data_IF_403481917028
#
_entry.id   IF_403481917028
#
_cell.length_a   1.000
_cell.length_b   1.000
_cell.length_c   1.000
_cell.angle_alpha   90.00
_cell.angle_beta   90.00
_cell.angle_gamma   90.00
#
_symmetry.space_group_name_H-M   'P 1'
#
loop_
_entity.id
_entity.type
_entity.pdbx_description
1 polymer ?
#
# COMPACT_ATOMS: atom_id res chain seq x y z
N UNK A 1 -27.70 -47.33 26.39
CA UNK A 1 -27.04 -45.93 26.45
C UNK A 1 -26.28 -45.52 25.81
N UNK A 2 -26.33 -44.78 25.25
CA UNK A 2 -25.72 -43.99 24.20
C UNK A 2 -24.24 -43.99 24.12
N UNK A 3 -23.08 -44.61 22.60
CA UNK A 3 -22.20 -44.11 22.50
C UNK A 3 -22.83 -42.58 21.22
N UNK A 4 -21.93 -41.69 21.82
CA UNK A 4 -21.79 -40.32 21.18
C UNK A 4 -20.68 -40.60 20.23
N UNK A 5 -20.44 -40.86 19.07
CA UNK A 5 -19.42 -40.41 17.66
C UNK A 5 -19.27 -38.85 17.78
N UNK A 6 -18.57 -38.35 18.37
CA UNK A 6 -17.50 -37.10 17.99
C UNK A 6 -16.83 -37.50 16.63
N UNK A 7 -17.45 -36.43 15.52
CA UNK A 7 -17.16 -36.72 14.50
C UNK A 7 -16.46 -34.90 14.36
N UNK A 8 -15.15 -34.72 15.16
CA UNK A 8 -14.39 -33.88 14.37
C UNK A 8 -14.35 -33.55 13.22
N UNK A 9 -15.02 -32.82 13.00
CA UNK A 9 -15.11 -31.88 11.33
C UNK A 9 -13.40 -30.89 11.71
N UNK A 10 -12.83 -31.48 11.14
CA UNK A 10 -11.40 -30.16 10.98
C UNK A 10 -11.80 -29.35 9.75
N UNK A 11 -12.50 -27.95 10.34
CA UNK A 11 -12.30 -26.85 9.62
C UNK A 11 -10.91 -26.63 9.53
N UNK A 12 -10.69 -26.41 8.15
CA UNK A 12 -9.50 -26.38 7.38
C UNK A 12 -9.37 -24.80 7.71
N UNK A 13 -8.29 -24.14 8.19
CA UNK A 13 -7.59 -23.11 8.12
C UNK A 13 -7.35 -22.80 6.73
N UNK A 14 -8.61 -22.40 5.97
CA UNK A 14 -7.67 -21.70 4.39
C UNK A 14 -6.94 -20.70 4.86
N UNK A 15 -5.63 -20.60 4.91
CA UNK A 15 -5.04 -19.23 4.42
C UNK A 15 -5.22 -18.68 3.66
N UNK A 16 -6.27 -18.57 2.82
CA UNK A 16 -6.60 -17.25 1.80
C UNK A 16 -5.56 -16.28 2.21
N UNK A 17 -3.97 -16.36 1.90
CA UNK A 17 -3.40 -14.71 2.31
C UNK A 17 -2.05 -15.14 1.35
N UNK A 18 -2.06 -15.23 0.07
CA UNK A 18 -0.87 -15.44 -1.02
C UNK A 18 -0.77 -14.93 -2.18
N UNK A 19 -2.42 -14.29 -2.87
CA UNK A 19 -2.73 -13.86 -4.15
C UNK A 19 -2.81 -12.70 -4.22
N UNK A 20 -2.83 -11.71 -3.34
CA UNK A 20 -2.68 -10.50 -3.07
C UNK A 20 -1.44 -9.59 -3.99
N UNK A 21 0.04 -10.24 -3.61
CA UNK A 21 0.66 -8.95 -3.26
C UNK A 21 1.79 -9.64 -4.86
N UNK A 22 1.17 -10.51 -5.61
CA UNK A 22 1.90 -10.95 -7.12
C UNK A 22 2.13 -9.33 -7.49
N UNK A 23 3.64 -9.40 -7.67
CA UNK A 23 3.79 -7.90 -8.34
C UNK A 23 4.06 -6.86 -7.28
N UNK A 24 3.79 -6.94 -6.17
CA UNK A 24 4.11 -5.78 -4.96
C UNK A 24 5.18 -6.35 -4.14
N UNK A 25 5.75 -7.76 -3.96
CA UNK A 25 7.07 -7.89 -3.35
C UNK A 25 7.99 -7.01 -2.78
N UNK A 26 7.81 -6.13 -3.95
CA UNK A 26 9.25 -5.04 -3.62
C UNK A 26 8.62 -3.92 -2.37
N UNK A 27 7.60 -4.05 -2.38
CA UNK A 27 6.73 -2.67 -1.00
C UNK A 27 6.31 -3.68 0.14
N UNK A 28 5.38 -4.65 -0.25
CA UNK A 28 4.91 -5.33 0.98
C UNK A 28 6.17 -5.24 2.11
N UNK A 29 5.96 -5.01 3.22
CA UNK A 29 6.65 -5.18 4.68
C UNK A 29 7.85 -4.03 4.39
N UNK A 30 7.91 -3.19 3.15
CA UNK A 30 8.97 -2.20 3.31
C UNK A 30 7.95 -0.51 3.16
N UNK A 31 9.08 -0.06 3.58
CA UNK A 31 8.82 1.99 3.19
C UNK A 31 8.33 2.24 2.23
N UNK A 32 7.39 2.75 1.34
CA UNK A 32 7.39 2.98 -0.20
C UNK A 32 7.09 4.79 0.15
N UNK A 33 8.13 5.16 -0.30
CA UNK A 33 8.54 7.12 0.39
C UNK A 33 7.86 7.46 -1.13
N UNK A 34 6.96 8.61 -1.15
CA UNK A 34 6.70 9.40 -2.43
C UNK A 34 6.80 10.75 -1.88
N UNK A 35 8.16 11.43 -2.51
CA UNK A 35 8.61 12.63 -2.99
C UNK A 35 7.53 13.58 -4.37
N UNK A 36 6.90 14.48 -3.87
CA UNK A 36 5.67 14.87 -4.86
C UNK A 36 6.07 16.12 -4.99
N UNK A 37 7.50 16.76 -4.99
CA UNK A 37 8.42 17.78 -5.86
C UNK A 37 10.28 17.75 -5.17
N UNK A 38 10.59 19.13 -6.26
CA UNK A 38 11.77 18.89 -5.85
C UNK A 38 12.37 19.75 -4.26
N UNK A 39 11.37 20.51 -3.79
CA UNK A 39 11.86 20.92 -1.94
C UNK A 39 11.90 19.30 -1.21
N UNK A 40 11.70 18.45 -1.64
CA UNK A 40 11.88 17.47 -1.01
C UNK A 40 10.10 16.93 0.41
N UNK A 41 9.12 18.08 -0.33
CA UNK A 41 7.53 17.56 0.83
C UNK A 41 7.53 15.95 0.05
N UNK A 42 6.80 15.13 0.75
CA UNK A 42 6.06 13.94 0.65
C UNK A 42 5.61 13.16 1.60
N UNK A 43 5.53 11.82 1.42
CA UNK A 43 5.26 10.91 2.41
C UNK A 43 5.14 9.61 2.29
N UNK A 44 5.31 8.83 3.67
CA UNK A 44 5.79 7.61 3.16
C UNK A 44 4.08 6.81 3.38
N UNK A 45 4.28 5.43 2.43
CA UNK A 45 3.32 4.66 3.00
C UNK A 45 3.56 3.33 2.59
N UNK A 46 2.79 2.48 3.44
CA UNK A 46 3.17 1.02 4.04
C UNK A 46 1.78 0.26 3.41
N UNK A 47 2.01 -0.78 2.42
CA UNK A 47 1.66 -2.00 2.34
C UNK A 47 1.45 -3.15 2.89
N UNK A 48 0.03 -3.78 3.62
CA UNK A 48 0.48 -5.01 4.30
C UNK A 48 -0.03 -5.98 2.78
N UNK A 49 0.89 -7.29 3.41
CA UNK A 49 0.39 -8.37 2.47
C UNK A 49 -1.22 -8.80 2.53
N UNK A 50 -1.72 -9.05 3.58
CA UNK A 50 -3.46 -8.50 3.47
C UNK A 50 -4.29 -7.91 3.08
N UNK A 51 -3.78 -6.73 1.97
CA UNK A 51 -4.16 -5.79 1.83
C UNK A 51 -4.69 -4.54 2.11
N UNK A 52 -4.01 -4.28 3.54
CA UNK A 52 -4.28 -3.13 4.16
C UNK A 52 -3.14 -1.76 3.92
N UNK A 53 -4.00 -0.68 3.85
CA UNK A 53 -2.82 0.38 3.44
C UNK A 53 -2.95 1.15 4.76
N UNK A 54 -1.87 1.99 4.37
CA UNK A 54 -1.80 3.29 5.51
C UNK A 54 -0.31 4.11 4.94
N UNK A 55 -0.77 5.12 5.76
CA UNK A 55 0.38 6.00 4.87
C UNK A 55 0.80 7.14 6.63
N UNK A 56 1.65 7.52 6.37
CA UNK A 56 2.08 8.87 7.32
C UNK A 56 1.29 9.76 7.68
N UNK A 57 0.79 10.36 6.55
CA UNK A 57 -0.50 11.65 6.64
C UNK A 57 -1.64 11.47 7.57
N UNK A 58 -1.69 9.53 8.24
CA UNK A 58 -2.89 9.44 8.96
C UNK A 58 -3.96 8.46 8.19
N UNK A 59 -3.72 8.30 7.00
CA UNK A 59 -4.87 7.46 6.17
C UNK A 59 -4.76 5.87 7.22
N UNK A 60 -5.67 5.32 6.68
CA UNK A 60 -5.82 3.78 7.72
C UNK A 60 -6.83 3.51 7.28
N UNK A 61 -6.73 2.31 7.31
CA UNK A 61 -8.51 1.38 7.00
C UNK A 61 -8.57 1.88 5.76
N UNK A 62 -7.92 1.94 4.93
CA UNK A 62 -7.87 1.64 3.23
C UNK A 62 -7.69 0.43 3.08
N UNK A 63 -7.62 -0.12 1.96
CA UNK A 63 -7.15 -1.82 1.19
C UNK A 63 -6.22 -1.05 -0.31
N UNK A 64 -5.11 -2.11 -0.56
CA UNK A 64 -4.76 -2.34 -1.60
C UNK A 64 -4.56 -3.46 -2.34
N UNK A 65 -5.17 -3.50 -3.53
CA UNK A 65 -4.52 -4.80 -4.64
C UNK A 65 -3.97 -4.29 -5.78
N UNK A 66 -3.62 -5.15 -6.26
CA UNK A 66 -2.56 -5.68 -7.82
C UNK A 66 -2.99 -6.94 -8.62
N UNK A 67 -3.53 -6.42 -9.86
CA UNK A 67 -3.82 -6.97 -10.86
C UNK A 67 -3.66 -6.00 -12.34
N UNK A 68 -2.39 -6.09 -12.71
CA UNK A 68 -1.33 -4.93 -13.78
C UNK A 68 -1.61 -3.81 -13.43
N UNK A 69 -2.19 -3.20 -12.68
CA UNK A 69 -2.12 -1.87 -11.65
C UNK A 69 -2.51 -1.83 -10.44
N UNK A 70 -1.61 -0.71 -9.65
CA UNK A 70 -1.95 -0.63 -8.22
C UNK A 70 -3.12 0.27 -7.53
N UNK A 71 -3.99 -0.54 -7.03
CA UNK A 71 -5.39 0.07 -6.65
C UNK A 71 -5.42 0.06 -5.11
N UNK A 72 -5.87 1.65 -4.92
CA UNK A 72 -5.98 2.12 -3.69
C UNK A 72 -7.38 2.39 -3.48
N UNK A 73 -8.62 1.46 -2.54
CA UNK A 73 -9.46 1.78 -2.08
C UNK A 73 -9.45 2.55 -0.75
N UNK A 74 -10.23 3.63 -0.60
CA UNK A 74 -10.38 4.23 0.46
C UNK A 74 -11.42 3.83 1.55
N UNK A 75 -11.13 4.24 3.02
CA UNK A 75 -12.19 3.70 3.70
C UNK A 75 -13.31 3.80 3.39
N UNK A 76 -15.13 3.31 3.09
CA UNK A 76 -16.13 3.02 2.78
C UNK A 76 -16.32 4.77 3.17
N UNK A 77 -16.43 5.10 4.72
CA UNK A 77 -16.66 6.17 5.25
C UNK A 77 -16.07 7.50 4.73
N UNK A 78 -15.31 7.53 4.16
CA UNK A 78 -14.29 8.62 3.59
C UNK A 78 -14.98 9.37 2.47
N UNK A 79 -15.69 8.88 1.95
CA UNK A 79 -16.39 9.39 0.73
C UNK A 79 -15.20 9.55 -0.79
N UNK A 80 -14.19 8.80 -0.53
CA UNK A 80 -13.06 8.36 -1.93
C UNK A 80 -13.34 7.42 -2.51
N UNK A 81 -13.16 7.44 -3.91
CA UNK A 81 -13.20 6.81 -5.15
C UNK A 81 -12.20 6.10 -5.05
N UNK A 82 -11.86 4.93 -5.51
CA UNK A 82 -10.66 4.08 -5.33
C UNK A 82 -9.92 4.86 -6.57
N UNK A 83 -8.82 4.59 -6.44
CA UNK A 83 -7.38 5.08 -7.23
C UNK A 83 -6.41 3.62 -7.78
N UNK A 84 -6.30 3.67 -9.26
CA UNK A 84 -5.69 2.99 -9.81
C UNK A 84 -4.52 3.97 -10.72
N UNK A 85 -2.68 2.54 -10.43
CA UNK A 85 -1.96 3.39 -11.29
C UNK A 85 -1.27 2.74 -11.67
N UNK A 86 -0.13 2.73 -12.86
CA UNK A 86 1.12 2.03 -12.72
C UNK A 86 1.60 1.74 -11.30
N UNK A 87 2.35 0.47 -11.30
CA UNK A 87 3.44 0.17 -10.28
C UNK A 87 4.62 -0.52 -11.01
N UNK A 88 5.96 -0.43 -10.61
CA UNK A 88 7.09 -0.45 -11.12
C UNK A 88 7.77 -1.82 -10.25
N UNK A 89 7.16 -3.08 -10.52
CA UNK A 89 7.83 -4.16 -10.51
C UNK A 89 8.73 -4.90 -10.06
N UNK A 90 9.41 -3.95 -10.98
CA UNK A 90 11.00 -4.50 -10.88
C UNK A 90 11.62 -3.53 -10.62
N UNK A 91 11.35 -2.52 -9.49
CA UNK A 91 11.83 -1.60 -8.78
C UNK A 91 12.51 -2.21 -7.61
N UNK A 92 13.73 -2.68 -7.50
CA UNK A 92 14.50 -2.66 -6.24
C UNK A 92 14.28 -2.35 -4.61
N UNK A 93 14.47 -2.96 -3.78
CA UNK A 93 14.45 -2.44 -2.38
C UNK A 93 15.44 -1.34 -2.42
N UNK A 94 15.83 -0.26 -2.21
CA UNK A 94 16.87 0.86 -2.22
C UNK A 94 17.05 1.78 -3.31
N UNK A 95 16.00 1.28 -4.17
CA UNK A 95 15.78 1.61 -5.52
C UNK A 95 14.73 2.95 -5.37
N UNK A 96 14.79 4.11 -6.46
CA UNK A 96 13.84 5.15 -6.81
C UNK A 96 13.53 4.99 -8.22
N UNK A 97 12.36 5.42 -8.46
CA UNK A 97 11.75 5.97 -10.05
C UNK A 97 10.77 6.98 -9.98
N UNK A 98 10.73 7.18 -10.82
CA UNK A 98 10.21 9.11 -11.18
C UNK A 98 8.69 8.32 -12.02
N UNK A 99 7.68 9.36 -11.54
CA UNK A 99 6.76 8.96 -12.29
C UNK A 99 5.73 10.09 -12.18
N UNK A 100 4.60 10.72 -13.54
CA UNK A 100 3.72 11.51 -13.18
C UNK A 100 2.28 11.41 -12.95
N UNK A 101 2.11 9.78 -13.37
CA UNK A 101 0.94 8.84 -13.48
C UNK A 101 0.26 8.51 -12.31
N UNK A 102 1.04 9.26 -10.90
CA UNK A 102 -0.08 9.20 -9.65
C UNK A 102 -0.55 10.75 -9.46
N UNK A 103 0.07 11.37 -10.22
CA UNK A 103 -0.24 12.88 -10.23
C UNK A 103 -1.38 13.67 -11.13
N UNK A 104 -2.63 14.46 -10.87
CA UNK A 104 -3.81 14.90 -11.64
C UNK A 104 -3.49 15.84 -12.20
N UNK A 105 -2.44 16.75 -11.84
CA UNK A 105 -1.64 17.30 -12.48
C UNK A 105 -0.51 17.56 -13.29
N UNK A 106 -0.24 16.60 -13.56
CA UNK A 106 1.02 15.58 -14.31
C UNK A 106 2.29 15.97 -13.66
N UNK A 107 2.62 16.28 -12.69
CA UNK A 107 3.78 16.77 -11.67
C UNK A 107 4.16 15.24 -11.33
N UNK A 108 5.83 15.70 -11.88
CA UNK A 108 6.77 14.25 -11.62
C UNK A 108 6.81 14.20 -9.75
N UNK A 109 6.71 12.68 -9.16
CA UNK A 109 6.76 12.09 -8.51
C UNK A 109 7.80 11.13 -8.23
N UNK A 110 8.26 11.44 -7.44
CA UNK A 110 9.64 10.51 -6.73
C UNK A 110 9.12 9.66 -5.33
N UNK A 111 9.14 8.18 -6.28
CA UNK A 111 8.74 6.87 -5.38
C UNK A 111 10.10 5.96 -5.77
N UNK A 112 10.48 5.68 -4.04
CA UNK A 112 11.32 4.83 -3.66
C UNK A 112 10.80 3.70 -3.05
N UNK A 113 11.51 2.70 -2.81
CA UNK A 113 11.28 1.59 -1.54
C UNK A 113 12.86 1.80 -0.58
N UNK A 114 12.59 2.05 0.73
CA UNK A 114 13.09 2.29 1.38
C UNK A 114 13.22 0.50 2.72
N UNK A 115 14.24 0.16 2.30
CA UNK A 115 14.34 -1.23 3.40
C UNK A 115 13.48 -1.31 5.04
N UNK A 116 12.58 -1.96 5.04
CA UNK A 116 11.66 -2.19 6.27
C UNK A 116 10.93 -1.25 6.51
N UNK A 117 10.25 -1.07 7.43
CA UNK A 117 9.13 0.15 8.30
C UNK A 117 10.07 1.02 9.44
N UNK A 118 9.56 1.96 9.31
CA UNK A 118 9.69 2.85 10.69
C UNK A 118 10.75 3.94 10.38
N UNK A 119 10.88 4.52 8.91
CA UNK A 119 11.54 5.36 8.83
C UNK A 119 11.29 6.67 9.14
N UNK A 120 11.57 8.19 9.45
CA UNK A 120 11.18 9.27 9.64
C UNK A 120 10.85 10.02 8.46
N UNK A 121 9.59 10.08 8.48
CA UNK A 121 8.66 10.16 7.25
C UNK A 121 9.11 11.48 6.51
N UNK A 122 9.01 11.85 5.35
CA UNK A 122 10.05 12.68 4.96
C UNK A 122 8.69 14.53 5.40
N UNK A 123 9.04 15.60 5.57
CA UNK A 123 8.14 16.67 5.77
C UNK A 123 6.51 16.48 4.70
N UNK A 124 5.26 16.27 5.96
CA UNK A 124 4.40 16.44 4.89
C UNK A 124 4.46 18.11 3.90
N UNK A 125 3.39 17.68 3.00
CA UNK A 125 3.30 18.76 2.49
C UNK A 125 2.53 19.60 3.03
N UNK A 126 2.40 21.23 3.34
CA UNK A 126 2.07 21.96 3.91
C UNK A 126 0.42 22.26 2.75
N UNK A 127 -0.22 22.09 4.45
CA UNK A 127 -1.38 22.44 3.28
C UNK A 127 -1.93 23.94 2.69
N UNK A 128 -2.14 23.76 1.95
CA UNK A 128 -2.62 25.13 1.28
C UNK A 128 -3.20 26.21 2.14
N UNK A 129 -3.21 27.74 2.57
CA UNK A 129 -3.31 28.99 3.49
C UNK A 129 -4.82 28.64 3.26
N UNK A 130 -5.74 29.19 3.78
CA UNK A 130 -7.12 29.43 3.70
C UNK A 130 -7.08 31.25 2.98
#
# INVERSE_FOLDING_TARGET
MNKLILTAAALGLVSAGAGFADGMDNAVGNTVRIIINDAGEGFDVFFDAGGAYSDSLGRSGAAWSFDEQLCITPPADSGGEENCGPWNEDLEVGGSWQTDAWSDDGTLITISILEGRGHEAPTPPTPPAD
#
